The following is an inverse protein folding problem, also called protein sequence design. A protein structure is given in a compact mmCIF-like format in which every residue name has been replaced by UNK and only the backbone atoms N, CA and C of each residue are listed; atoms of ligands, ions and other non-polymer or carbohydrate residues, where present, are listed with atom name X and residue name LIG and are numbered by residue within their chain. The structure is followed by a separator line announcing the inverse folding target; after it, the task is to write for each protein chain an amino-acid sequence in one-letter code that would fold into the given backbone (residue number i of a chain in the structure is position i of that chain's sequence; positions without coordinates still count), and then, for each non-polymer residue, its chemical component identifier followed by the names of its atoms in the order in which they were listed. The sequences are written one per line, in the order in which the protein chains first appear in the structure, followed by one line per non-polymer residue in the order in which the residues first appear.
data_IF_751037009682
#
_entry.id   IF_751037009682
#
_cell.length_a   1.000
_cell.length_b   1.000
_cell.length_c   1.000
_cell.angle_alpha   90.00
_cell.angle_beta   90.00
_cell.angle_gamma   90.00
#
_symmetry.space_group_name_H-M   'P 1'
#
loop_
_entity.id
_entity.type
_entity.pdbx_description
1 polymer ?
#
# COMPACT_ATOMS: atom_id res chain seq x y z
N UNK A 1 6.38 -0.93 -39.94
CA UNK A 1 7.30 -0.80 -38.15
C UNK A 1 6.52 0.35 -37.94
N UNK A 2 5.87 0.02 -36.54
CA UNK A 2 5.27 1.14 -35.64
C UNK A 2 5.87 2.13 -34.85
N UNK A 3 6.38 2.71 -35.43
CA UNK A 3 7.01 3.54 -34.30
C UNK A 3 6.52 4.62 -33.67
N UNK A 4 6.58 4.38 -32.10
CA UNK A 4 5.64 5.51 -31.29
C UNK A 4 6.54 6.60 -30.86
N UNK A 5 6.92 7.83 -31.76
CA UNK A 5 7.82 8.54 -31.31
C UNK A 5 7.23 9.26 -29.82
N UNK A 6 7.69 9.15 -28.85
CA UNK A 6 7.16 10.25 -27.87
C UNK A 6 8.23 11.35 -28.01
N UNK A 7 8.22 12.50 -27.47
CA UNK A 7 8.82 13.65 -27.57
C UNK A 7 10.03 13.51 -26.44
N UNK A 8 9.90 12.59 -25.61
CA UNK A 8 10.37 12.49 -24.25
C UNK A 8 11.43 11.75 -24.43
N UNK A 9 11.29 10.68 -25.02
CA UNK A 9 11.99 9.25 -25.75
C UNK A 9 12.14 8.15 -24.52
N UNK A 10 12.45 7.08 -24.73
CA UNK A 10 11.93 5.97 -23.63
C UNK A 10 10.41 5.46 -23.59
N UNK A 11 9.51 5.91 -24.30
CA UNK A 11 8.25 4.88 -24.39
C UNK A 11 8.62 4.35 -25.75
N UNK A 12 8.15 3.01 -25.42
CA UNK A 12 7.78 2.03 -26.43
C UNK A 12 6.56 1.41 -26.65
N UNK A 13 5.87 0.88 -27.33
CA UNK A 13 4.73 0.28 -27.57
C UNK A 13 5.16 -1.16 -27.84
N UNK A 14 5.00 -2.12 -27.30
CA UNK A 14 5.08 -3.61 -27.68
C UNK A 14 3.40 -4.11 -27.99
N UNK A 15 3.19 -4.98 -29.31
CA UNK A 15 2.22 -5.47 -29.75
C UNK A 15 2.45 -7.08 -30.25
N UNK A 16 2.00 -7.54 -29.21
CA UNK A 16 2.04 -9.76 -29.44
C UNK A 16 1.20 -9.84 -30.00
N UNK A 17 0.76 -10.32 -31.42
CA UNK A 17 0.19 -10.97 -32.01
C UNK A 17 0.42 -12.57 -31.67
N UNK A 18 -1.11 -13.19 -31.15
CA UNK A 18 -1.34 -14.08 -31.34
C UNK A 18 -2.45 -14.91 -31.35
N UNK A 19 -3.19 -16.21 -30.08
CA UNK A 19 -4.42 -16.53 -30.52
C UNK A 19 -5.44 -15.56 -29.88
N UNK A 20 -4.71 -14.73 -29.19
CA UNK A 20 -4.85 -13.15 -28.28
C UNK A 20 -3.94 -12.26 -28.52
N UNK A 21 -4.50 -10.93 -29.54
CA UNK A 21 -3.10 -10.02 -29.16
C UNK A 21 -3.55 -8.76 -28.13
N UNK A 22 -2.17 -8.89 -27.77
CA UNK A 22 -1.95 -8.15 -26.59
C UNK A 22 -1.19 -6.69 -27.05
N UNK A 23 -1.21 -5.42 -26.38
CA UNK A 23 -0.39 -4.64 -26.42
C UNK A 23 0.18 -4.07 -25.22
N UNK A 24 1.49 -3.69 -24.93
CA UNK A 24 2.36 -3.33 -23.78
C UNK A 24 2.62 -1.98 -24.27
N UNK A 25 2.49 -1.24 -23.14
CA UNK A 25 2.87 0.59 -22.93
C UNK A 25 4.38 0.28 -22.15
N UNK A 26 5.46 0.77 -22.49
CA UNK A 26 6.66 0.87 -21.55
C UNK A 26 6.86 2.01 -21.67
N UNK A 27 7.27 2.53 -20.39
CA UNK A 27 7.84 3.93 -20.28
C UNK A 27 9.04 3.78 -19.00
N UNK A 28 9.69 4.31 -20.14
CA UNK A 28 11.39 4.19 -19.05
C UNK A 28 11.62 5.48 -18.35
N UNK A 29 12.35 5.16 -17.34
CA UNK A 29 12.35 6.72 -16.23
C UNK A 29 11.00 7.11 -15.90
N UNK A 30 10.04 6.62 -15.32
CA UNK A 30 8.79 7.80 -15.26
C UNK A 30 8.61 8.56 -14.25
N UNK A 31 8.39 9.90 -14.57
CA UNK A 31 8.28 10.89 -13.76
C UNK A 31 6.47 11.75 -13.55
N UNK A 32 6.75 12.38 -12.43
CA UNK A 32 5.17 12.77 -12.30
C UNK A 32 4.50 13.11 -13.56
N UNK A 33 5.30 14.16 -14.31
CA UNK A 33 4.43 14.41 -15.66
C UNK A 33 3.92 13.50 -16.66
N UNK A 34 4.38 11.98 -16.45
CA UNK A 34 3.87 10.87 -17.09
C UNK A 34 2.42 10.35 -16.82
N UNK A 35 1.94 11.56 -15.59
CA UNK A 35 0.80 11.00 -14.93
C UNK A 35 -0.51 11.24 -16.06
N UNK A 36 -1.18 10.46 -16.16
CA UNK A 36 -2.36 10.91 -17.10
C UNK A 36 -3.27 9.94 -17.82
N UNK A 37 -3.80 10.34 -18.56
CA UNK A 37 -4.78 8.90 -19.25
C UNK A 37 -4.66 8.34 -20.03
N UNK A 38 -4.35 7.24 -20.19
CA UNK A 38 -3.73 6.17 -20.94
C UNK A 38 -5.20 5.54 -21.78
N UNK A 39 -5.11 5.45 -23.28
CA UNK A 39 -6.24 4.65 -23.79
C UNK A 39 -5.53 3.51 -25.12
N UNK A 40 -6.18 2.97 -24.56
CA UNK A 40 -5.76 1.57 -25.78
C UNK A 40 -6.67 1.87 -26.77
N UNK A 41 -6.35 1.59 -28.41
CA UNK A 41 -6.98 2.13 -29.08
C UNK A 41 -6.85 1.05 -30.17
N UNK A 42 -7.46 -0.16 -29.99
CA UNK A 42 -7.30 -1.09 -31.43
C UNK A 42 -8.08 -0.57 -32.45
N UNK A 43 -7.99 -1.21 -33.46
CA UNK A 43 -8.80 -0.76 -34.74
C UNK A 43 -9.56 -1.54 -34.86
N UNK A 44 -10.32 -2.30 -34.37
CA UNK A 44 -11.38 -3.24 -34.50
C UNK A 44 -12.50 -3.62 -33.63
N UNK A 45 -11.82 -2.50 -32.28
CA UNK A 45 -12.67 -2.83 -31.13
C UNK A 45 -13.09 -1.39 -30.47
N UNK A 46 -14.05 -1.24 -29.44
CA UNK A 46 -14.31 -0.46 -28.42
C UNK A 46 -13.10 0.45 -27.81
N UNK A 47 -12.37 1.49 -27.60
CA UNK A 47 -11.12 2.30 -27.23
C UNK A 47 -11.53 1.82 -25.56
N UNK A 48 -10.23 0.96 -24.54
CA UNK A 48 -10.63 1.33 -23.48
C UNK A 48 -9.57 2.22 -22.80
N UNK A 49 -9.93 2.97 -21.78
CA UNK A 49 -8.96 4.13 -21.17
C UNK A 49 -8.83 3.88 -19.44
N UNK A 50 -7.40 3.99 -19.22
CA UNK A 50 -7.70 4.19 -17.59
C UNK A 50 -6.42 4.78 -17.65
N UNK A 51 -6.40 5.53 -16.00
CA UNK A 51 -5.69 6.40 -15.19
C UNK A 51 -4.51 6.05 -14.88
N UNK A 52 -3.60 6.45 -15.07
CA UNK A 52 -2.04 6.43 -14.57
C UNK A 52 -1.90 7.39 -13.65
N UNK A 53 -1.28 7.11 -12.55
CA UNK A 53 -0.60 7.94 -11.63
C UNK A 53 1.38 7.67 -11.02
N UNK A 54 1.97 8.82 -11.34
CA UNK A 54 3.79 8.42 -11.07
C UNK A 54 3.62 8.90 -9.43
N UNK A 55 4.38 8.65 -9.24
CA UNK A 55 4.33 9.21 -7.45
C UNK A 55 6.20 9.08 -7.53
N UNK A 56 6.56 10.37 -6.84
CA UNK A 56 8.02 10.58 -6.76
C UNK A 56 8.17 9.77 -5.40
N UNK A 57 9.21 8.74 -5.15
CA UNK A 57 9.39 8.40 -3.70
C UNK A 57 9.18 9.13 -2.32
N UNK A 58 8.08 9.36 -2.23
CA UNK A 58 7.99 9.80 -0.84
C UNK A 58 9.14 9.77 0.37
N UNK A 59 9.52 10.94 0.54
CA UNK A 59 10.39 11.01 1.91
C UNK A 59 9.70 10.65 2.63
N UNK A 60 9.80 9.55 3.64
CA UNK A 60 9.10 9.12 4.43
C UNK A 60 9.01 10.27 5.72
N UNK A 61 8.01 11.25 5.52
CA UNK A 61 8.04 12.53 6.14
C UNK A 61 7.13 11.67 7.74
N UNK A 62 7.96 12.27 8.81
CA UNK A 62 7.64 11.69 10.29
C UNK A 62 6.39 9.79 10.12
N UNK A 63 7.03 9.68 10.72
CA UNK A 63 6.66 8.46 11.54
C UNK A 63 6.74 8.84 13.05
N UNK A 64 5.36 9.35 13.10
CA UNK A 64 5.27 9.96 14.61
C UNK A 64 5.72 8.81 14.99
N UNK A 65 6.96 8.65 15.73
CA UNK A 65 7.03 8.08 17.38
C UNK A 65 6.37 8.56 18.20
N UNK A 66 5.50 8.28 18.80
CA UNK A 66 5.01 8.98 20.32
C UNK A 66 5.84 8.03 21.36
N UNK A 67 6.66 8.94 21.20
CA UNK A 67 7.47 9.33 22.64
C UNK A 67 6.90 8.89 24.23
N UNK A 68 5.95 7.37 23.78
CA UNK A 68 5.50 7.51 25.11
C UNK A 68 6.28 6.74 26.13
N UNK A 69 6.39 6.92 27.06
CA UNK A 69 7.29 6.78 27.74
C UNK A 69 7.02 5.06 27.96
N UNK A 70 8.27 4.16 27.77
CA UNK A 70 8.22 3.10 28.49
C UNK A 70 8.03 2.40 29.91
N UNK A 71 6.47 2.51 30.35
CA UNK A 71 6.14 1.50 31.02
C UNK A 71 5.99 0.43 30.61
N UNK A 72 7.02 -0.16 31.03
CA UNK A 72 7.26 -2.34 30.21
C UNK A 72 5.72 -3.07 31.14
N UNK A 73 4.68 -2.28 30.79
CA UNK A 73 3.32 -3.34 31.81
C UNK A 73 3.42 -4.34 30.85
N UNK A 74 4.58 -5.99 30.87
CA UNK A 74 3.75 -6.70 30.35
C UNK A 74 2.71 -7.41 30.58
N UNK A 75 1.57 -7.24 29.44
CA UNK A 75 0.58 -8.05 29.16
C UNK A 75 0.49 -9.10 30.74
N UNK A 76 1.36 -10.25 30.79
CA UNK A 76 1.27 -11.06 32.27
C UNK A 76 1.30 -10.27 33.83
N UNK A 77 1.97 -8.91 33.15
CA UNK A 77 1.49 -8.25 35.17
C UNK A 77 0.39 -7.55 35.24
N UNK A 78 -0.56 -7.14 34.68
CA UNK A 78 -1.80 -7.06 34.52
C UNK A 78 -2.64 -8.00 35.07
N UNK A 79 -2.76 -9.00 34.35
CA UNK A 79 -3.33 -10.57 35.22
C UNK A 79 -3.16 -10.67 36.36
N UNK A 80 -1.65 -10.56 36.73
CA UNK A 80 -1.25 -10.91 38.23
C UNK A 80 -1.61 -9.86 39.36
N UNK A 81 -1.71 -9.20 38.87
CA UNK A 81 -2.94 -8.20 39.47
C UNK A 81 -4.19 -8.06 39.76
N UNK A 82 -5.03 -8.37 38.87
CA UNK A 82 -6.61 -8.58 38.39
C UNK A 82 -6.65 -10.20 39.30
N UNK A 83 -5.61 -10.74 39.29
CA UNK A 83 -5.95 -12.36 39.97
C UNK A 83 -5.62 -11.98 41.67
N UNK A 84 -4.89 -11.54 41.85
CA UNK A 84 -4.25 -11.37 42.95
C UNK A 84 -5.20 -10.38 43.90
N UNK A 85 -6.14 -9.68 43.30
CA UNK A 85 -7.36 -8.58 43.60
C UNK A 85 -8.11 -9.42 43.97
N UNK A 86 -8.74 -9.97 42.87
CA UNK A 86 -10.01 -11.32 43.13
C UNK A 86 -9.38 -12.05 44.54
N UNK A 87 -8.35 -13.09 44.21
CA UNK A 87 -8.10 -13.74 45.43
C UNK A 87 -8.15 -13.32 46.69
N UNK A 88 -7.62 -11.41 47.10
CA UNK A 88 -7.91 -11.11 48.28
C UNK A 88 -9.37 -10.58 49.02
N UNK A 89 -10.09 -10.01 47.97
CA UNK A 89 -11.80 -10.01 47.82
C UNK A 89 -12.52 -11.10 48.72
N UNK A 90 -12.16 -12.12 48.20
CA UNK A 90 -12.61 -13.29 48.28
C UNK A 90 -12.28 -13.79 49.48
N UNK A 91 -11.02 -14.00 50.25
CA UNK A 91 -10.18 -14.38 51.58
C UNK A 91 -11.17 -13.19 52.18
N UNK A 92 -10.95 -12.31 51.88
CA UNK A 92 -11.58 -11.26 52.80
C UNK A 92 -13.04 -11.13 53.40
N UNK A 93 -13.26 -11.56 52.23
CA UNK A 93 -15.11 -11.65 51.81
C UNK A 93 -15.79 -13.22 52.71
N UNK A 94 -14.71 -14.25 52.76
CA UNK A 94 -15.13 -15.53 53.28
C UNK A 94 -14.85 -15.49 54.64
N UNK A 95 -14.51 -14.62 55.32
CA UNK A 95 -14.23 -15.03 56.82
C UNK A 95 -15.33 -13.61 57.49
N UNK A 96 -16.37 -13.54 57.34
CA UNK A 96 -17.20 -12.81 57.61
C UNK A 96 -18.27 -13.61 58.02
N UNK A 97 -18.25 -14.78 58.52
CA UNK A 97 -19.97 -15.13 58.74
C UNK A 97 -19.92 -16.12 59.92
#
# INVERSE_FOLDING_TARGET
AVNYDSPRGGITVVTERGNTTSGYLLIQDARAFDTGNYSCVPSNTAPATLRVHVLQGETPAAMQTNGGGSLLQTAAQQVLQQVLGVVLVIILGYGGS
#
